data_IF_252782201013
#
_entry.id   IF_252782201013
#
_cell.length_a   1.000
_cell.length_b   1.000
_cell.length_c   1.000
_cell.angle_alpha   90.00
_cell.angle_beta   90.00
_cell.angle_gamma   90.00
#
_symmetry.space_group_name_H-M   'P 1'
#
loop_
_entity.id
_entity.type
_entity.pdbx_description
1 polymer ?
#
# COMPACT_ATOMS: atom_id res chain seq x y z
N UNK A 1 -25.88 4.82 8.87
CA UNK A 1 -26.73 4.96 8.25
C UNK A 1 -26.89 5.93 6.96
N UNK A 2 -26.00 6.73 6.49
CA UNK A 2 -24.87 7.00 4.84
C UNK A 2 -24.17 6.68 4.96
N UNK A 3 -23.76 6.78 3.46
CA UNK A 3 -22.05 6.69 2.98
C UNK A 3 -21.52 7.88 2.86
N UNK A 4 -21.40 8.49 4.12
CA UNK A 4 -20.29 9.62 3.74
C UNK A 4 -19.23 9.63 5.08
N UNK A 5 -18.01 10.22 4.82
CA UNK A 5 -16.93 10.37 6.04
C UNK A 5 -17.27 11.69 6.79
N UNK A 6 -16.39 11.99 7.36
CA UNK A 6 -16.24 13.16 8.47
C UNK A 6 -14.85 13.25 9.29
N UNK A 7 -14.24 14.63 9.15
CA UNK A 7 -12.93 14.64 9.87
C UNK A 7 -13.20 16.13 10.71
N UNK A 8 -12.66 16.42 12.31
CA UNK A 8 -12.24 17.36 12.69
C UNK A 8 -11.37 17.06 14.05
N UNK A 9 -10.04 17.17 13.38
CA UNK A 9 -8.87 17.01 13.56
C UNK A 9 -9.41 17.98 15.31
N UNK A 10 -9.28 18.95 15.08
CA UNK A 10 -9.56 20.24 16.63
C UNK A 10 -10.22 19.29 17.68
N UNK A 11 -11.44 19.23 17.39
CA UNK A 11 -12.19 18.26 18.17
C UNK A 11 -11.49 17.04 18.93
N UNK A 12 -10.95 16.27 17.89
CA UNK A 12 -10.05 15.17 18.48
C UNK A 12 -9.18 15.28 19.49
N UNK A 13 -7.98 16.60 19.33
CA UNK A 13 -7.54 17.61 20.16
C UNK A 13 -7.63 17.98 21.62
N UNK A 14 -9.21 18.10 21.25
CA UNK A 14 -9.80 19.01 22.69
C UNK A 14 -9.90 17.68 23.27
N UNK A 15 -10.67 16.97 23.09
CA UNK A 15 -10.38 15.17 23.46
C UNK A 15 -9.53 15.14 24.40
N UNK A 16 -8.33 14.66 23.63
CA UNK A 16 -7.32 14.39 24.27
C UNK A 16 -6.36 15.16 25.46
N UNK A 17 -6.90 16.36 25.69
CA UNK A 17 -6.82 17.36 26.43
C UNK A 17 -8.01 17.05 27.51
N UNK A 18 -8.94 17.46 27.39
CA UNK A 18 -10.39 17.30 28.49
C UNK A 18 -10.36 15.92 28.59
N UNK A 19 -9.59 14.48 28.81
CA UNK A 19 -10.11 13.21 29.02
C UNK A 19 -9.58 13.21 30.24
N UNK A 20 -10.40 12.62 31.44
CA UNK A 20 -9.87 11.91 32.69
C UNK A 20 -10.13 10.83 33.02
N UNK A 21 -9.46 10.05 33.36
CA UNK A 21 -9.59 8.69 34.17
C UNK A 21 -10.49 7.60 33.21
N UNK A 22 -9.77 7.88 31.62
CA UNK A 22 -10.17 7.19 30.33
C UNK A 22 -11.55 7.64 29.95
N UNK A 23 -12.31 8.71 30.12
CA UNK A 23 -13.53 9.15 29.74
C UNK A 23 -13.15 10.64 29.18
N UNK A 24 -13.96 10.56 27.86
CA UNK A 24 -13.47 12.34 27.46
C UNK A 24 -14.94 12.86 28.28
N UNK A 25 -15.34 13.86 28.18
CA UNK A 25 -16.79 14.69 28.65
C UNK A 25 -18.00 14.28 27.64
N UNK A 26 -18.90 14.12 28.12
CA UNK A 26 -20.17 13.37 27.39
C UNK A 26 -20.58 14.39 26.21
N UNK A 27 -20.59 15.40 26.35
CA UNK A 27 -20.99 16.37 25.06
C UNK A 27 -19.81 16.75 24.03
N UNK A 28 -18.90 16.07 24.27
CA UNK A 28 -17.56 16.40 22.99
C UNK A 28 -17.70 14.60 22.34
N UNK A 29 -18.79 13.83 22.70
CA UNK A 29 -18.59 12.56 21.88
C UNK A 29 -19.11 12.93 20.60
N UNK A 30 -18.81 13.12 19.09
CA UNK A 30 -19.55 13.39 17.97
C UNK A 30 -20.27 12.52 17.77
N UNK A 31 -21.88 13.46 16.88
CA UNK A 31 -23.11 12.62 16.84
C UNK A 31 -23.23 12.90 15.05
N UNK A 32 -24.08 11.67 14.54
CA UNK A 32 -23.96 11.77 13.13
C UNK A 32 -25.42 12.52 12.74
N UNK A 33 -24.97 13.80 11.95
CA UNK A 33 -26.03 14.25 11.84
C UNK A 33 -27.35 14.58 11.03
N UNK A 34 -26.99 13.20 10.65
CA UNK A 34 -28.57 11.90 10.50
C UNK A 34 -29.24 11.51 11.02
N UNK A 35 -28.95 11.03 12.18
CA UNK A 35 -29.94 10.07 12.55
C UNK A 35 -29.23 10.29 14.57
N UNK A 36 -27.95 10.97 14.66
CA UNK A 36 -27.72 11.09 16.10
C UNK A 36 -27.01 10.22 16.77
N UNK A 37 -26.73 9.06 15.73
CA UNK A 37 -25.59 8.11 16.98
C UNK A 37 -24.44 8.40 17.10
N UNK A 38 -23.77 8.14 17.83
CA UNK A 38 -22.32 8.52 18.31
C UNK A 38 -21.76 8.16 17.09
N UNK A 39 -20.56 8.74 16.39
CA UNK A 39 -19.49 8.02 15.78
C UNK A 39 -18.64 7.61 16.03
N UNK A 40 -18.12 6.84 15.38
CA UNK A 40 -17.06 6.19 15.46
C UNK A 40 -15.84 6.35 14.64
N UNK A 41 -14.78 5.83 14.49
CA UNK A 41 -13.43 5.97 13.26
C UNK A 41 -13.60 4.66 12.17
N UNK A 42 -13.34 5.54 11.10
CA UNK A 42 -14.14 4.83 9.70
C UNK A 42 -12.57 3.49 9.78
N UNK A 43 -13.51 2.59 10.33
CA UNK A 43 -12.62 1.21 10.13
C UNK A 43 -13.03 -0.08 9.74
N UNK A 44 -12.48 -0.45 9.18
CA UNK A 44 -13.86 -1.65 8.38
C UNK A 44 -13.48 -2.83 9.54
N UNK A 45 -15.04 -3.51 10.13
CA UNK A 45 -15.24 -4.89 11.27
C UNK A 45 -15.83 -5.94 9.97
N UNK A 46 -15.39 -7.08 10.55
CA UNK A 46 -15.47 -8.34 9.95
C UNK A 46 -17.46 -8.38 9.57
N UNK A 47 -18.09 -7.70 10.85
CA UNK A 47 -19.49 -8.46 11.02
C UNK A 47 -20.53 -6.94 10.22
N UNK A 48 -20.37 -5.46 10.50
CA UNK A 48 -20.75 -4.90 9.63
C UNK A 48 -20.11 -3.96 8.14
N UNK A 49 -18.74 -4.08 7.98
CA UNK A 49 -18.34 -3.77 6.88
C UNK A 49 -17.26 -2.33 7.55
N UNK A 50 -17.74 -1.68 6.60
CA UNK A 50 -17.25 -0.03 6.50
C UNK A 50 -18.00 1.01 6.18
N UNK A 51 -18.11 1.96 6.58
CA UNK A 51 -18.76 3.04 5.56
C UNK A 51 -17.62 3.72 4.34
N UNK A 52 -17.86 3.07 3.24
CA UNK A 52 -17.52 3.60 1.84
C UNK A 52 -17.99 4.59 1.15
N UNK A 53 -17.66 5.74 1.31
CA UNK A 53 -18.09 7.18 0.33
C UNK A 53 -17.91 7.12 -0.82
N UNK A 54 -18.14 8.27 -1.39
CA UNK A 54 -18.08 8.43 -2.73
C UNK A 54 -16.00 8.40 -3.25
N UNK A 55 -15.18 8.85 -2.14
CA UNK A 55 -13.98 9.24 -2.13
C UNK A 55 -13.41 7.59 -2.90
N UNK A 56 -13.71 7.14 -1.29
CA UNK A 56 -13.49 5.62 -1.49
C UNK A 56 -13.83 4.97 -2.85
N UNK A 57 -14.92 4.72 -3.31
CA UNK A 57 -14.96 4.60 -4.67
C UNK A 57 -14.55 5.03 -5.97
N UNK A 58 -14.45 5.73 -5.43
CA UNK A 58 -13.25 6.83 -6.58
C UNK A 58 -12.01 6.50 -6.64
N UNK A 59 -11.02 6.11 -5.15
CA UNK A 59 -9.92 5.07 -5.03
C UNK A 59 -10.41 3.97 -5.62
N UNK A 60 -11.08 3.19 -5.22
CA UNK A 60 -11.14 1.92 -5.74
C UNK A 60 -11.79 1.73 -7.68
N UNK A 61 -12.46 2.86 -7.95
CA UNK A 61 -11.87 2.56 -9.48
C UNK A 61 -10.55 3.50 -10.06
N UNK A 62 -9.99 3.92 -9.68
CA UNK A 62 -8.38 4.01 -9.88
C UNK A 62 -7.59 2.77 -10.08
N UNK A 63 -7.97 2.67 -8.90
CA UNK A 63 -6.64 1.45 -7.96
C UNK A 63 -7.45 0.31 -9.82
N UNK A 64 -8.11 -0.24 -9.84
CA UNK A 64 -9.17 -1.10 -10.47
C UNK A 64 -8.89 -0.83 -11.70
N UNK A 65 -9.31 0.40 -12.75
CA UNK A 65 -8.78 0.84 -13.89
C UNK A 65 -6.93 0.96 -14.17
N UNK A 66 -6.02 1.06 -13.08
CA UNK A 66 -4.76 0.52 -13.10
C UNK A 66 -4.45 -0.90 -13.19
N UNK A 67 -5.07 -2.12 -12.16
CA UNK A 67 -5.10 -3.33 -12.48
C UNK A 67 -5.54 -3.90 -14.13
N UNK A 68 -6.69 -3.25 -14.43
CA UNK A 68 -7.03 -3.81 -16.01
C UNK A 68 -6.31 -3.32 -17.02
N UNK A 69 -5.56 -1.95 -17.19
CA UNK A 69 -4.51 -1.49 -18.01
C UNK A 69 -3.43 -2.55 -18.10
N UNK A 70 -2.84 -3.12 -17.02
CA UNK A 70 -1.38 -3.70 -16.91
C UNK A 70 -1.62 -5.44 -16.52
N UNK A 71 -2.82 -6.21 -16.65
CA UNK A 71 -3.37 -7.13 -16.63
C UNK A 71 -2.21 -8.22 -17.33
N UNK A 72 -1.65 -7.98 -18.76
CA UNK A 72 -0.68 -8.55 -19.60
C UNK A 72 0.47 -8.19 -19.54
N UNK A 73 0.53 -7.36 -19.21
CA UNK A 73 2.27 -6.54 -19.20
C UNK A 73 3.31 -7.31 -18.16
N UNK A 74 4.52 -6.82 -17.87
CA UNK A 74 5.19 -7.78 -17.04
C UNK A 74 5.17 -6.92 -15.82
N UNK A 75 4.58 -7.14 -15.20
CA UNK A 75 4.24 -6.59 -13.71
C UNK A 75 4.92 -7.36 -12.44
N UNK A 76 5.55 -6.05 -11.76
CA UNK A 76 5.81 -6.67 -10.15
C UNK A 76 4.66 -6.33 -9.38
N UNK A 77 4.26 -7.03 -8.60
CA UNK A 77 3.45 -7.20 -7.51
C UNK A 77 4.42 -7.25 -6.32
N UNK A 78 4.36 -5.52 -5.75
CA UNK A 78 5.40 -5.72 -4.32
C UNK A 78 4.82 -5.43 -3.32
N UNK A 79 4.73 -6.67 -2.93
CA UNK A 79 3.89 -6.69 -0.94
C UNK A 79 5.05 -6.46 -0.18
N UNK A 80 4.99 -5.02 0.92
CA UNK A 80 5.82 -4.84 1.82
C UNK A 80 5.51 -4.86 3.03
N UNK A 81 5.50 -5.46 4.04
CA UNK A 81 5.10 -5.41 5.60
C UNK A 81 3.75 -6.26 5.66
N UNK A 82 3.07 -6.89 4.57
CA UNK A 82 2.08 -7.47 4.73
C UNK A 82 1.77 -8.39 5.50
N UNK A 83 1.75 -8.62 7.06
CA UNK A 83 1.40 -10.29 7.28
C UNK A 83 0.16 -10.95 6.94
N UNK A 84 -0.59 -11.88 7.89
CA UNK A 84 -1.78 -12.54 7.81
C UNK A 84 -2.79 -11.97 8.42
N UNK A 85 -3.18 -10.84 9.04
CA UNK A 85 -4.49 -10.37 9.65
C UNK A 85 -5.35 -10.66 8.81
N UNK A 86 -4.96 -9.87 7.44
CA UNK A 86 -6.19 -9.45 6.49
C UNK A 86 -5.73 -9.80 5.24
N UNK A 87 -5.30 -11.34 5.00
CA UNK A 87 -4.77 -11.40 3.49
C UNK A 87 -5.78 -11.11 2.47
N UNK A 88 -6.65 -10.88 2.75
CA UNK A 88 -7.83 -10.94 1.42
C UNK A 88 -7.82 -9.63 0.84
N UNK A 89 -7.18 -8.49 1.30
CA UNK A 89 -7.18 -7.13 0.36
C UNK A 89 -5.65 -7.00 -0.19
N UNK A 90 -4.97 -7.55 0.09
CA UNK A 90 -3.32 -7.55 -0.34
C UNK A 90 -2.66 -8.70 -0.87
N UNK A 91 -2.86 -9.60 0.15
CA UNK A 91 -1.70 -10.85 -0.65
C UNK A 91 -2.18 -11.55 -1.13
N UNK A 92 -3.63 -12.17 -0.78
CA UNK A 92 -4.39 -13.21 -1.90
C UNK A 92 -4.81 -12.57 -3.10
N UNK A 93 -4.90 -11.10 -3.70
CA UNK A 93 -5.22 -10.86 -4.64
C UNK A 93 -3.75 -10.76 -5.64
N UNK A 94 -2.71 -10.55 -4.55
CA UNK A 94 -1.58 -10.40 -5.57
C UNK A 94 -0.75 -11.56 -5.80
N UNK A 95 -1.26 -12.33 -5.10
CA UNK A 95 -0.63 -13.93 -5.67
C UNK A 95 -1.95 -14.44 -6.70
N UNK A 96 -2.88 -14.27 -6.87
CA UNK A 96 -3.80 -14.72 -7.68
C UNK A 96 -3.55 -14.28 -9.14
N UNK A 97 -3.52 -12.87 -9.03
CA UNK A 97 -3.17 -11.60 -10.22
C UNK A 97 -1.58 -12.46 -10.82
N UNK A 98 -0.52 -12.34 -9.78
CA UNK A 98 0.66 -13.17 -10.38
C UNK A 98 0.55 -14.54 -11.03
N UNK A 99 -0.62 -15.46 -10.19
CA UNK A 99 -1.17 -16.41 -11.31
C UNK A 99 -1.95 -16.23 -12.56
N UNK A 100 -2.35 -15.41 -12.52
CA UNK A 100 -3.59 -15.26 -14.18
C UNK A 100 -2.37 -14.79 -15.11
N UNK A 101 -1.08 -14.05 -14.75
CA UNK A 101 -0.08 -13.06 -15.89
C UNK A 101 0.76 -14.26 -15.70
N UNK A 102 1.45 -14.85 -16.93
CA UNK A 102 2.73 -15.72 -16.72
C UNK A 102 3.85 -14.79 -16.84
N UNK A 103 4.11 -13.17 -17.45
CA UNK A 103 4.61 -12.58 -17.53
C UNK A 103 5.48 -11.73 -16.10
N UNK A 104 4.06 -12.01 -14.95
CA UNK A 104 4.22 -11.49 -13.65
C UNK A 104 5.06 -11.74 -12.08
N UNK A 105 6.28 -10.79 -12.17
CA UNK A 105 6.87 -11.37 -10.32
C UNK A 105 5.88 -10.89 -9.41
N UNK A 106 5.84 -11.95 -8.40
CA UNK A 106 5.69 -11.34 -7.19
C UNK A 106 7.00 -11.31 -6.33
N UNK A 107 6.74 -10.25 -5.64
CA UNK A 107 7.73 -9.55 -4.13
C UNK A 107 7.49 -9.64 -3.18
N UNK A 108 7.81 -10.06 -1.73
CA UNK A 108 7.25 -9.94 -0.52
C UNK A 108 8.89 -9.29 0.04
N UNK A 109 8.49 -8.07 0.39
CA UNK A 109 9.45 -7.65 1.86
C UNK A 109 9.06 -8.15 2.88
N UNK A 110 9.40 -9.14 3.47
CA UNK A 110 8.93 -9.72 5.06
C UNK A 110 10.22 -10.31 5.73
N UNK A 111 10.29 -10.24 7.30
CA UNK A 111 11.52 -11.17 7.68
C UNK A 111 10.59 -12.32 8.33
N UNK A 112 9.20 -12.65 7.85
CA UNK A 112 8.68 -13.58 8.15
C UNK A 112 8.33 -14.83 6.60
N UNK A 113 8.47 -15.67 6.82
CA UNK A 113 8.10 -16.82 5.64
C UNK A 113 6.56 -17.14 5.81
N UNK A 114 6.07 -16.39 5.02
CA UNK A 114 4.25 -17.17 5.03
C UNK A 114 4.93 -17.85 3.70
N UNK A 115 3.44 -18.80 3.77
CA UNK A 115 3.86 -20.06 2.51
C UNK A 115 3.27 -19.27 1.29
N UNK A 116 4.58 -19.69 0.14
CA UNK A 116 4.06 -19.16 -1.12
C UNK A 116 2.97 -20.38 -1.83
N UNK A 117 2.14 -19.85 -2.67
CA UNK A 117 1.50 -21.15 -3.77
C UNK A 117 2.20 -22.00 -4.36
N UNK A 118 2.54 -22.81 -4.81
CA UNK A 118 3.12 -23.34 -5.94
C UNK A 118 3.10 -23.65 -6.77
N UNK A 119 2.12 -22.84 -7.59
CA UNK A 119 1.66 -22.48 -8.84
C UNK A 119 2.67 -20.66 -9.32
N UNK A 120 2.84 -20.25 -8.21
CA UNK A 120 3.95 -19.07 -8.48
C UNK A 120 5.27 -19.09 -7.64
N UNK A 121 5.83 -20.02 -7.37
CA UNK A 121 7.24 -20.31 -6.12
C UNK A 121 8.01 -19.24 -7.40
N UNK A 122 8.26 -19.99 -8.53
CA UNK A 122 9.14 -19.73 -9.07
C UNK A 122 9.36 -18.23 -9.65
N UNK A 123 8.33 -17.75 -9.39
CA UNK A 123 8.17 -16.10 -9.67
C UNK A 123 8.15 -15.54 -9.12
N UNK A 124 8.31 -15.70 -7.83
CA UNK A 124 8.65 -15.12 -6.23
C UNK A 124 9.91 -14.73 -5.63
N UNK A 125 10.20 -13.60 -5.63
CA UNK A 125 11.09 -13.50 -4.58
C UNK A 125 10.46 -12.61 -3.40
N UNK A 126 11.53 -13.03 -1.76
CA UNK A 126 11.39 -13.40 -0.88
C UNK A 126 12.56 -12.45 -0.10
N UNK A 127 12.37 -11.32 0.26
CA UNK A 127 13.40 -10.53 0.60
C UNK A 127 13.13 -10.27 2.41
N UNK A 128 14.09 -10.48 2.89
CA UNK A 128 13.60 -10.97 4.54
C UNK A 128 14.96 -9.68 4.91
N UNK A 129 15.38 -9.52 4.62
CA UNK A 129 16.27 -7.75 5.29
C UNK A 129 15.22 -6.83 5.90
N UNK A 130 15.71 -5.45 6.93
CA UNK A 130 15.01 -4.70 7.15
C UNK A 130 14.73 -4.12 6.35
N UNK A 131 13.31 -3.81 6.21
CA UNK A 131 12.37 -3.01 4.86
C UNK A 131 13.06 -1.45 4.95
N UNK A 132 13.67 -0.73 5.98
CA UNK A 132 14.11 0.73 5.81
C UNK A 132 15.57 0.34 5.24
N UNK A 133 16.79 -0.62 5.67
CA UNK A 133 17.45 -0.66 4.89
C UNK A 133 17.64 -0.99 3.55
N UNK A 134 16.33 -1.62 2.98
CA UNK A 134 16.50 -2.66 2.03
C UNK A 134 15.85 -1.01 0.39
N UNK A 135 14.81 -0.40 1.47
CA UNK A 135 14.43 0.77 0.43
C UNK A 135 15.30 1.83 0.44
N UNK A 136 16.40 2.17 1.37
CA UNK A 136 17.10 3.14 1.38
C UNK A 136 18.72 2.54 0.62
N UNK A 137 19.21 1.45 0.33
CA UNK A 137 20.42 0.79 -0.14
C UNK A 137 19.57 0.68 -1.59
N UNK A 138 18.62 0.57 -1.84
CA UNK A 138 17.66 0.41 -3.41
C UNK A 138 17.69 1.67 -3.50
N UNK A 139 17.30 3.09 -3.08
CA UNK A 139 17.21 4.32 -3.35
C UNK A 139 19.09 5.06 -3.92
N UNK A 140 19.73 4.14 -2.86
CA UNK A 140 21.27 4.74 -3.18
C UNK A 140 21.91 4.16 -4.28
N UNK A 141 21.59 2.68 -4.88
CA UNK A 141 22.21 2.32 -5.89
C UNK A 141 21.82 2.91 -7.44
N UNK A 142 20.41 3.50 -7.22
CA UNK A 142 19.98 4.34 -8.58
C UNK A 142 21.05 5.27 -8.10
N UNK A 143 21.24 6.12 -7.54
CA UNK A 143 22.64 7.06 -7.46
C UNK A 143 23.45 7.14 -7.67
N UNK A 144 24.48 5.61 -7.76
CA UNK A 144 25.32 5.38 -8.24
C UNK A 144 25.34 4.96 -9.54
N UNK A 145 24.28 4.40 -9.77
CA UNK A 145 24.04 3.81 -11.54
C UNK A 145 23.72 5.21 -12.48
N UNK A 146 23.20 6.67 -12.02
CA UNK A 146 23.23 7.95 -12.35
C UNK A 146 24.52 8.49 -12.77
N UNK A 147 25.48 8.48 -11.92
CA UNK A 147 26.70 8.92 -11.93
C UNK A 147 27.86 8.50 -12.88
N UNK A 148 27.56 7.23 -13.23
CA UNK A 148 28.56 6.28 -14.27
C UNK A 148 28.10 6.59 -15.47
N UNK A 149 26.96 7.11 -15.91
CA UNK A 149 26.40 7.35 -17.40
C UNK A 149 27.08 8.65 -18.09
N UNK A 150 28.07 9.14 -17.09
CA UNK A 150 28.90 10.69 -18.00
C UNK A 150 29.87 10.63 -18.39
N UNK A 151 30.80 9.32 -18.54
CA UNK A 151 32.26 9.83 -18.86
C UNK A 151 32.05 7.88 -19.73
N UNK A 152 32.03 8.40 -21.31
CA UNK A 152 33.15 7.38 -22.19
C UNK A 152 32.23 7.29 -23.57
N UNK A 153 32.68 8.33 -24.61
CA UNK A 153 33.18 8.11 -26.03
C UNK A 153 32.61 9.22 -27.07
N UNK A 154 34.06 9.80 -26.83
CA UNK A 154 34.76 10.55 -27.80
C UNK A 154 35.96 10.58 -27.71
N UNK A 155 36.34 9.68 -28.97
CA UNK A 155 37.88 9.95 -29.20
C UNK A 155 37.89 8.19 -29.65
N UNK A 156 37.24 8.16 -31.76
CA UNK A 156 37.88 7.80 -32.18
C UNK A 156 37.57 7.82 -33.28
N UNK A 157 38.75 8.46 -34.47
CA UNK A 157 38.47 9.14 -36.22
C UNK A 157 38.83 10.29 -36.19
N UNK A 158 40.49 10.71 -35.85
CA UNK A 158 40.79 11.06 -37.25
C UNK A 158 42.31 11.27 -37.49
N UNK A 159 43.28 10.96 -38.30
CA UNK A 159 44.11 11.11 -39.05
C UNK A 159 45.17 9.65 -39.60
N UNK A 160 44.23 9.53 -40.75
CA UNK A 160 44.77 9.36 -41.93
C UNK A 160 45.91 10.59 -42.66
N UNK A 161 47.60 10.03 -42.88
CA UNK A 161 48.30 10.94 -43.83
C UNK A 161 49.06 11.42 -42.85
#
# INVERSE_FOLDING_TARGET
CHAQTYRNDDLIRKMVVAQQDMLIPWEMIPRCPKCDAPMEVNKRKAEVGMVEDAEFHAQLQRYNAFLEQHQDDKVLYLEIGIGYTTPQFVKHPFQRMTRKNENALYMTMNKKAYRIPSSIQERTIHLTDDISTLITAALRNDSTTKNNNIGETEDVLNRTD
#
